data_IF_367252029658
#
_entry.id   IF_367252029658
#
_cell.length_a   1.000
_cell.length_b   1.000
_cell.length_c   1.000
_cell.angle_alpha   90.00
_cell.angle_beta   90.00
_cell.angle_gamma   90.00
#
_symmetry.space_group_name_H-M   'P 1'
#
loop_
_entity.id
_entity.type
_entity.pdbx_description
1 polymer ?
#
# COMPACT_ATOMS: atom_id res chain seq x y z
N UNK A 1 11.96 10.12 0.80
CA UNK A 1 12.96 10.87 2.29
C UNK A 1 12.38 12.01 2.90
N UNK A 2 12.13 13.03 1.82
CA UNK A 2 11.78 14.21 2.18
C UNK A 2 10.57 14.16 3.14
N UNK A 3 9.67 13.75 2.81
CA UNK A 3 8.40 13.77 3.59
C UNK A 3 8.63 12.99 4.97
N UNK A 4 9.16 12.11 5.28
CA UNK A 4 9.29 11.38 7.17
C UNK A 4 10.28 12.64 7.80
N UNK A 5 11.08 13.85 7.19
CA UNK A 5 11.40 14.95 7.57
C UNK A 5 10.60 15.95 8.24
N UNK A 6 9.39 16.20 7.25
CA UNK A 6 8.74 16.65 7.77
C UNK A 6 7.62 16.45 8.68
N UNK A 7 7.58 14.83 8.61
CA UNK A 7 6.46 14.39 9.74
C UNK A 7 7.28 14.44 11.05
N UNK A 8 8.59 14.36 10.89
CA UNK A 8 9.32 14.19 12.48
C UNK A 8 9.35 15.87 12.89
N UNK A 9 9.30 16.93 11.74
CA UNK A 9 9.93 17.95 12.46
C UNK A 9 8.12 18.50 12.59
N UNK A 10 7.02 18.25 12.69
CA UNK A 10 5.79 18.72 13.46
C UNK A 10 5.94 18.52 14.56
N UNK A 11 6.06 17.82 15.31
CA UNK A 11 6.64 17.39 16.97
C UNK A 11 7.44 18.02 17.36
N UNK A 12 8.59 18.17 16.69
CA UNK A 12 10.19 18.74 17.34
C UNK A 12 9.74 20.08 17.39
N UNK A 13 9.06 20.96 16.22
CA UNK A 13 9.08 22.17 16.00
C UNK A 13 7.81 22.64 16.89
N UNK A 14 6.75 21.95 17.41
CA UNK A 14 5.32 22.28 18.23
C UNK A 14 5.97 22.44 19.52
N UNK A 15 6.65 21.09 20.05
CA UNK A 15 7.10 21.24 21.37
C UNK A 15 8.48 21.80 21.39
N UNK A 16 9.32 21.57 21.22
CA UNK A 16 10.90 22.10 21.22
C UNK A 16 10.48 23.79 21.40
N UNK A 17 9.64 24.96 20.25
CA UNK A 17 9.34 25.97 20.22
C UNK A 17 8.41 26.47 21.87
N UNK A 18 7.85 25.21 21.87
CA UNK A 18 7.09 25.80 23.05
C UNK A 18 7.81 25.98 24.76
N UNK A 19 8.46 24.53 25.18
CA UNK A 19 8.86 24.09 25.79
C UNK A 19 10.07 25.26 25.93
N UNK A 20 11.07 25.66 24.92
CA UNK A 20 12.03 26.96 25.10
C UNK A 20 11.39 28.08 25.13
N UNK A 21 10.00 28.38 25.27
CA UNK A 21 9.17 29.30 25.69
C UNK A 21 8.79 29.57 27.06
N UNK A 22 8.58 28.26 27.51
CA UNK A 22 7.86 28.00 28.52
C UNK A 22 9.13 28.14 29.72
N UNK A 23 10.41 27.26 29.84
CA UNK A 23 11.48 26.99 30.02
C UNK A 23 12.52 28.71 30.44
N UNK A 24 11.93 29.79 29.50
CA UNK A 24 12.75 31.21 29.21
C UNK A 24 11.48 32.33 30.50
N UNK A 25 10.57 31.57 30.03
CA UNK A 25 9.47 31.81 31.08
C UNK A 25 9.38 31.89 32.80
N UNK A 26 9.88 31.00 33.12
CA UNK A 26 10.24 30.07 34.19
C UNK A 26 11.01 30.65 34.86
N UNK A 27 12.58 31.09 33.99
CA UNK A 27 13.75 31.82 34.17
C UNK A 27 13.45 32.96 34.31
N UNK A 28 12.20 34.25 34.48
CA UNK A 28 12.35 35.18 34.44
C UNK A 28 12.21 36.08 33.69
N UNK A 29 12.60 35.42 31.99
CA UNK A 29 12.48 36.67 31.15
C UNK A 29 11.29 37.34 31.14
N UNK A 30 10.92 38.34 30.42
CA UNK A 30 9.63 39.04 30.10
C UNK A 30 9.20 38.58 28.27
N UNK A 31 9.37 36.94 28.26
CA UNK A 31 9.07 36.23 27.02
C UNK A 31 7.29 36.53 26.85
N UNK A 32 6.56 37.21 26.04
CA UNK A 32 5.31 37.54 25.57
C UNK A 32 5.10 36.35 24.75
N UNK A 33 3.68 35.39 25.57
CA UNK A 33 3.15 34.46 25.24
C UNK A 33 2.87 34.29 23.68
N UNK A 34 2.75 35.14 23.14
CA UNK A 34 2.58 35.40 21.39
C UNK A 34 3.98 34.37 20.68
N UNK A 35 4.79 34.18 21.34
CA UNK A 35 6.31 34.08 20.75
C UNK A 35 6.15 32.21 21.43
N UNK A 36 5.73 31.78 22.35
CA UNK A 36 5.56 30.66 22.69
C UNK A 36 4.64 29.81 21.29
N UNK A 37 4.13 30.63 20.91
CA UNK A 37 2.67 30.06 20.02
C UNK A 37 3.11 29.95 18.57
N UNK A 38 4.01 30.53 18.69
CA UNK A 38 4.67 30.61 16.99
C UNK A 38 4.94 29.17 16.58
N UNK A 39 6.12 28.39 17.68
CA UNK A 39 5.99 26.55 17.45
C UNK A 39 5.03 26.05 16.97
N UNK A 40 3.73 26.00 17.29
CA UNK A 40 2.67 25.21 16.96
C UNK A 40 2.11 26.23 15.71
N UNK A 41 1.90 27.43 15.58
CA UNK A 41 1.73 27.88 14.44
C UNK A 41 2.47 27.78 13.12
N UNK A 42 3.71 27.39 13.42
CA UNK A 42 4.68 26.91 12.14
C UNK A 42 3.99 25.42 12.09
N UNK A 43 4.33 24.63 12.69
CA UNK A 43 4.08 23.15 12.96
C UNK A 43 2.70 22.75 12.62
N UNK A 44 1.72 24.15 12.43
CA UNK A 44 -0.42 23.48 11.61
C UNK A 44 0.23 23.79 10.19
N UNK A 45 1.08 24.89 10.19
CA UNK A 45 1.01 25.36 8.30
C UNK A 45 2.11 23.88 7.94
N UNK A 46 2.73 23.26 8.59
CA UNK A 46 3.42 21.75 7.75
C UNK A 46 2.30 20.77 7.92
N UNK A 47 1.83 20.74 8.70
CA UNK A 47 0.43 19.56 9.08
C UNK A 47 -0.41 19.79 7.39
N UNK A 48 -0.86 21.10 7.47
CA UNK A 48 -1.83 21.52 6.49
C UNK A 48 -1.08 20.52 4.91
N UNK A 49 0.00 21.60 5.23
CA UNK A 49 0.78 21.19 3.73
C UNK A 49 0.84 19.54 3.54
N UNK A 50 0.85 18.46 4.61
CA UNK A 50 1.60 17.43 4.18
C UNK A 50 -0.12 17.07 4.29
N UNK A 51 -1.03 17.38 4.64
CA UNK A 51 -2.59 17.01 4.48
C UNK A 51 -2.78 17.09 2.77
N UNK A 52 -2.65 18.39 2.86
CA UNK A 52 -3.00 19.12 0.85
C UNK A 52 -2.10 18.11 0.03
N UNK A 53 -0.81 17.70 0.17
CA UNK A 53 -0.51 16.87 -0.67
C UNK A 53 -1.13 15.38 -0.85
N UNK A 54 -1.56 14.56 0.33
CA UNK A 54 -1.92 13.42 0.52
C UNK A 54 -2.93 13.31 -0.40
N UNK A 55 -3.60 12.15 -1.14
CA UNK A 55 -4.76 11.62 -1.71
C UNK A 55 -5.73 12.02 -1.36
N UNK A 56 -5.99 11.91 -0.06
CA UNK A 56 -7.04 12.28 0.72
C UNK A 56 -7.14 13.05 1.78
N UNK A 57 -7.71 14.00 2.00
CA UNK A 57 -7.58 15.24 2.16
C UNK A 57 -8.21 14.91 3.66
N UNK A 58 -7.43 15.02 4.83
CA UNK A 58 -7.85 15.45 6.15
C UNK A 58 -8.23 16.77 6.46
N UNK A 59 -10.04 17.09 6.50
CA UNK A 59 -10.08 18.50 6.88
C UNK A 59 -9.98 18.99 7.95
N UNK A 60 -10.09 18.59 9.00
CA UNK A 60 -9.67 18.86 10.36
C UNK A 60 -8.22 19.27 10.18
N UNK A 61 -7.02 18.47 9.81
CA UNK A 61 -5.69 19.04 9.66
C UNK A 61 -5.22 20.28 8.84
N UNK A 62 -6.33 20.04 7.31
CA UNK A 62 -6.26 21.00 6.81
C UNK A 62 -6.62 22.46 7.09
N UNK A 63 -7.51 22.72 8.20
CA UNK A 63 -8.56 24.10 8.99
C UNK A 63 -7.07 24.36 10.16
N UNK A 64 -6.34 23.36 10.47
CA UNK A 64 -5.59 23.52 11.99
C UNK A 64 -4.25 24.94 11.73
N UNK A 65 -4.03 25.39 10.74
CA UNK A 65 -3.90 27.12 10.36
C UNK A 65 -4.45 27.61 11.01
N UNK A 66 -5.76 27.68 11.03
CA UNK A 66 -6.60 29.30 11.39
C UNK A 66 -6.54 29.03 12.72
N UNK A 67 -6.52 27.87 13.93
CA UNK A 67 -6.16 27.75 14.88
C UNK A 67 -5.07 28.66 15.31
N UNK A 68 -4.03 28.13 14.57
CA UNK A 68 -2.73 28.70 15.26
C UNK A 68 -2.30 30.75 14.87
N UNK A 69 -3.44 30.53 13.82
CA UNK A 69 -3.43 31.96 13.69
C UNK A 69 -4.21 33.04 14.65
N UNK A 70 -5.20 32.37 15.43
CA UNK A 70 -5.78 32.76 16.20
C UNK A 70 -5.24 33.01 17.53
N UNK A 71 -4.59 31.95 17.93
CA UNK A 71 -3.42 31.68 19.04
C UNK A 71 -2.18 33.11 19.15
N UNK A 72 -2.07 33.22 17.41
CA UNK A 72 -0.69 34.30 17.17
C UNK A 72 -1.93 35.82 17.72
N UNK A 73 -3.08 35.66 17.83
CA UNK A 73 -3.59 36.92 17.58
C UNK A 73 -3.96 37.54 18.94
N UNK A 74 -4.78 36.53 19.25
CA UNK A 74 -4.96 36.65 20.77
C UNK A 74 -4.96 36.67 21.91
N UNK A 75 -4.41 38.04 22.69
CA UNK A 75 -4.12 38.27 23.70
C UNK A 75 -4.58 37.32 25.03
N UNK A 76 -3.54 36.16 25.55
CA UNK A 76 -3.82 35.66 26.40
C UNK A 76 -3.19 35.31 28.09
N UNK A 77 -4.19 35.33 28.99
CA UNK A 77 -3.43 35.47 30.23
C UNK A 77 -2.43 34.01 30.56
N UNK A 78 -1.46 34.40 31.03
CA UNK A 78 -0.14 33.70 31.42
C UNK A 78 0.14 32.26 31.60
N UNK A 79 -0.47 32.51 32.45
CA UNK A 79 -1.05 30.73 33.10
C UNK A 79 -1.68 29.96 32.30
N UNK A 80 -2.93 30.75 31.30
CA UNK A 80 -3.99 29.88 31.14
C UNK A 80 -3.43 29.19 29.08
N UNK A 81 -2.34 30.25 28.82
CA UNK A 81 -1.80 29.95 27.55
C UNK A 81 -0.61 28.80 27.38
N UNK A 82 0.22 28.71 28.12
CA UNK A 82 0.89 27.80 28.45
C UNK A 82 0.47 26.37 28.33
N UNK A 83 -0.60 26.18 29.12
CA UNK A 83 -1.72 24.91 29.48
C UNK A 83 -1.91 24.81 27.69
N UNK A 84 -2.81 25.86 27.36
CA UNK A 84 -3.97 25.75 26.10
C UNK A 84 -2.89 25.38 24.69
N UNK A 85 -1.24 26.13 24.55
CA UNK A 85 -0.26 25.34 23.70
C UNK A 85 -0.04 24.18 23.57
N UNK A 86 0.39 23.41 24.48
CA UNK A 86 0.55 22.22 25.05
C UNK A 86 -0.56 21.08 24.66
N UNK A 87 -1.68 21.85 24.86
CA UNK A 87 -2.84 20.99 24.38
C UNK A 87 -3.14 20.96 22.83
N UNK A 88 -2.53 22.62 22.51
CA UNK A 88 -2.91 22.50 21.17
C UNK A 88 -1.61 21.74 20.22
N UNK A 89 -0.18 21.55 20.83
CA UNK A 89 0.45 21.06 20.18
C UNK A 89 0.46 19.67 19.87
N UNK A 90 0.19 18.98 21.23
CA UNK A 90 -0.67 17.51 21.31
C UNK A 90 -1.24 17.25 20.57
N UNK A 91 -2.48 18.25 20.20
CA UNK A 91 -3.86 17.46 19.27
C UNK A 91 -3.10 17.92 18.02
N UNK A 92 -2.17 18.83 17.88
CA UNK A 92 -0.75 18.59 16.40
C UNK A 92 -0.58 17.04 16.04
N UNK A 93 -0.33 16.93 16.79
CA UNK A 93 0.72 15.50 17.63
C UNK A 93 -0.35 14.24 17.02
N UNK A 94 -1.40 14.12 17.56
CA UNK A 94 -2.65 13.35 17.43
C UNK A 94 -3.08 13.43 16.43
N UNK A 95 -3.27 14.64 15.12
CA UNK A 95 -3.53 14.48 13.82
C UNK A 95 -2.61 13.85 13.17
N UNK A 96 -1.53 14.28 13.15
CA UNK A 96 -0.12 13.90 12.41
C UNK A 96 -0.42 12.02 12.42
N UNK A 97 -0.62 11.58 13.63
CA UNK A 97 -0.47 10.10 13.98
C UNK A 97 -1.74 9.06 13.30
N UNK A 98 -3.23 9.87 13.12
CA UNK A 98 -4.17 9.89 12.72
C UNK A 98 -4.13 9.77 10.76
N UNK A 99 -3.74 10.80 10.48
CA UNK A 99 -2.94 11.12 9.50
C UNK A 99 -1.74 9.88 8.80
N UNK A 100 -1.10 9.77 9.75
CA UNK A 100 0.21 8.63 9.42
C UNK A 100 -0.47 7.16 9.58
N UNK A 101 -1.72 6.47 10.68
CA UNK A 101 -2.43 5.50 10.86
C UNK A 101 -3.26 5.40 9.62
N UNK A 102 -4.07 6.86 9.55
CA UNK A 102 -4.66 6.06 8.29
C UNK A 102 -4.51 5.59 6.50
N UNK A 103 -3.15 6.00 6.32
CA UNK A 103 -2.15 6.37 5.13
C UNK A 103 -1.09 4.85 5.70
N UNK A 104 -0.92 3.96 6.99
CA UNK A 104 -0.44 2.96 7.19
C UNK A 104 -1.35 1.71 6.65
N UNK A 105 -2.46 1.79 7.18
CA UNK A 105 -3.64 1.09 6.69
C UNK A 105 -4.16 1.05 5.10
N UNK A 106 -3.80 1.80 4.56
CA UNK A 106 -3.27 2.16 3.11
C UNK A 106 -2.01 1.19 2.39
N UNK A 107 -1.20 1.19 3.38
CA UNK A 107 0.00 0.79 3.05
C UNK A 107 -0.04 -0.86 3.23
N UNK A 108 -0.97 -0.64 3.89
CA UNK A 108 -1.70 -2.69 4.27
C UNK A 108 -2.68 -2.41 3.55
N UNK A 109 -2.90 -2.04 2.66
CA UNK A 109 -4.36 -1.99 2.17
C UNK A 109 -4.15 -3.52 0.94
N UNK A 110 -3.27 -4.14 1.36
CA UNK A 110 -4.42 -5.66 1.00
C UNK A 110 -5.56 -5.38 1.37
N UNK A 111 -6.23 -5.79 0.34
CA UNK A 111 -7.93 -6.31 0.44
C UNK A 111 -7.63 -7.73 1.07
N UNK A 112 -7.51 -7.88 2.60
CA UNK A 112 -7.83 -8.63 3.25
C UNK A 112 -8.96 -9.76 3.01
N UNK A 113 -8.69 -10.97 2.21
CA UNK A 113 -9.68 -11.88 2.63
C UNK A 113 -9.89 -12.84 3.80
N UNK A 114 -10.73 -13.22 4.03
CA UNK A 114 -11.26 -14.29 5.22
C UNK A 114 -10.23 -14.72 5.37
N UNK A 115 -9.81 -14.78 6.96
CA UNK A 115 -8.21 -15.50 7.41
C UNK A 115 -8.78 -17.32 7.33
N UNK A 116 -9.91 -17.11 7.53
CA UNK A 116 -10.73 -18.64 7.40
C UNK A 116 -10.81 -18.98 6.17
N UNK A 117 -10.75 -18.18 5.05
CA UNK A 117 -10.90 -18.82 3.55
C UNK A 117 -9.52 -19.53 3.03
N UNK A 118 -9.58 -20.89 2.30
CA UNK A 118 -8.55 -20.99 1.63
C UNK A 118 -7.71 -19.91 1.19
N UNK A 119 -8.25 -19.25 0.23
CA UNK A 119 -7.62 -17.66 -0.38
C UNK A 119 -6.59 -16.88 0.61
N UNK A 120 -7.48 -16.49 1.62
CA UNK A 120 -7.03 -16.02 2.35
C UNK A 120 -6.00 -16.43 3.22
N UNK A 121 -5.77 -17.59 3.67
CA UNK A 121 -4.55 -18.55 4.33
C UNK A 121 -3.85 -18.43 2.91
N UNK A 122 -3.95 -18.51 2.20
CA UNK A 122 -3.03 -18.40 1.08
C UNK A 122 -2.34 -16.92 0.84
N UNK A 123 -3.00 -16.09 0.58
CA UNK A 123 -2.35 -14.78 1.21
C UNK A 123 -1.78 -14.88 1.97
N UNK A 124 -2.08 -14.82 2.88
CA UNK A 124 -1.10 -14.48 4.63
C UNK A 124 -0.01 -15.32 4.20
N UNK A 125 0.39 -16.81 3.60
CA UNK A 125 1.90 -17.27 3.49
C UNK A 125 2.13 -17.12 2.22
N UNK A 126 1.73 -16.25 0.98
CA UNK A 126 2.54 -15.33 0.37
C UNK A 126 3.21 -14.08 0.49
N UNK A 127 2.27 -13.24 1.43
CA UNK A 127 2.45 -11.91 1.83
C UNK A 127 3.88 -12.17 2.79
N UNK A 128 3.95 -13.12 3.80
CA UNK A 128 5.26 -13.23 4.47
C UNK A 128 6.17 -13.73 4.07
N UNK A 129 6.10 -14.85 2.77
CA UNK A 129 7.68 -14.98 1.88
C UNK A 129 7.89 -13.82 0.78
N UNK A 130 7.09 -12.78 0.37
CA UNK A 130 7.05 -12.15 -0.65
C UNK A 130 7.35 -10.81 0.14
N UNK A 131 8.90 -10.55 0.63
CA UNK A 131 9.67 -9.73 1.57
C UNK A 131 8.82 -8.36 1.47
N UNK A 132 8.68 -7.92 0.11
CA UNK A 132 8.00 -6.53 -0.48
C UNK A 132 7.70 -6.65 -1.85
N UNK A 133 6.28 -6.36 -2.42
CA UNK A 133 5.98 -6.23 -3.45
C UNK A 133 5.81 -4.75 -3.83
N UNK A 134 6.56 -4.57 -4.80
CA UNK A 134 6.15 -2.83 -5.66
C UNK A 134 5.10 -2.48 -6.18
N UNK A 135 4.80 -1.50 -5.51
CA UNK A 135 2.96 -1.03 -5.56
C UNK A 135 2.71 -0.98 -7.90
N UNK A 136 4.09 -0.77 -8.37
CA UNK A 136 3.96 -0.87 -9.72
C UNK A 136 4.01 -2.28 -9.88
N UNK A 137 4.50 -3.37 -9.34
CA UNK A 137 4.12 -5.01 -9.87
C UNK A 137 3.02 -5.37 -9.58
N UNK A 138 2.86 -4.76 -8.66
CA UNK A 138 1.08 -5.15 -7.47
C UNK A 138 0.00 -4.46 -8.85
N UNK A 139 0.34 -3.54 -8.88
CA UNK A 139 -0.70 -2.60 -10.07
C UNK A 139 -0.31 -3.57 -11.89
N UNK A 140 0.60 -3.74 -12.10
CA UNK A 140 0.72 -5.06 -13.13
C UNK A 140 0.06 -6.61 -13.30
N UNK A 141 0.10 -7.11 -12.30
CA UNK A 141 -0.31 -8.41 -11.82
C UNK A 141 -1.98 -7.95 -11.92
N UNK A 142 -2.65 -7.32 -11.12
CA UNK A 142 -3.93 -6.79 -11.16
C UNK A 142 -4.87 -6.80 -12.21
N UNK A 143 -3.62 -5.84 -13.75
CA UNK A 143 -4.15 -5.66 -14.83
C UNK A 143 -4.28 -7.07 -15.80
N UNK A 144 -3.56 -7.58 -15.18
CA UNK A 144 -2.98 -8.70 -16.28
C UNK A 144 -3.87 -9.97 -16.01
N UNK A 145 -4.22 -10.10 -14.83
CA UNK A 145 -5.33 -10.92 -13.79
C UNK A 145 -6.59 -10.70 -14.46
N UNK A 146 -7.06 -9.13 -14.42
CA UNK A 146 -8.35 -8.66 -14.84
C UNK A 146 -8.79 -8.88 -15.83
N UNK A 147 -7.41 -8.57 -17.43
CA UNK A 147 -7.77 -8.72 -18.70
C UNK A 147 -8.10 -10.01 -19.01
N UNK A 148 -7.35 -11.25 -18.05
CA UNK A 148 -7.32 -12.65 -18.52
C UNK A 148 -8.94 -13.00 -17.91
N UNK A 149 -9.57 -12.28 -17.07
CA UNK A 149 -10.79 -12.95 -16.36
C UNK A 149 -11.57 -12.38 -17.22
N UNK A 150 -11.46 -11.36 -18.07
CA UNK A 150 -12.57 -10.88 -19.18
C UNK A 150 -12.54 -11.36 -20.07
N UNK A 151 -11.59 -12.42 -20.69
CA UNK A 151 -10.89 -12.89 -21.57
C UNK A 151 -10.33 -12.07 -22.96
N UNK A 152 -10.20 -11.00 -22.44
CA UNK A 152 -8.62 -10.22 -23.49
C UNK A 152 -7.25 -10.76 -23.37
N UNK A 153 -7.50 -12.47 -23.85
CA UNK A 153 -6.14 -12.82 -23.96
C UNK A 153 -4.66 -11.86 -24.29
N UNK A 154 -5.12 -11.52 -25.52
CA UNK A 154 -3.94 -11.23 -26.41
C UNK A 154 -3.47 -9.55 -25.18
N UNK A 155 -4.75 -8.88 -24.88
CA UNK A 155 -3.94 -7.86 -24.22
C UNK A 155 -3.20 -8.25 -22.80
N UNK A 156 -4.26 -9.24 -21.77
CA UNK A 156 -3.47 -10.15 -21.19
C UNK A 156 -1.84 -10.65 -21.24
N UNK A 157 -2.02 -11.21 -22.48
CA UNK A 157 0.07 -11.69 -22.90
C UNK A 157 0.76 -10.16 -22.81
N UNK A 158 0.46 -9.48 -23.86
CA UNK A 158 1.13 -7.91 -24.29
C UNK A 158 1.54 -7.36 -22.99
N UNK A 159 0.53 -7.10 -21.69
CA UNK A 159 0.74 -6.94 -20.49
C UNK A 159 1.66 -7.70 -19.47
N UNK A 160 1.45 -9.06 -19.41
CA UNK A 160 2.42 -9.78 -18.71
C UNK A 160 3.94 -9.85 -19.44
N UNK A 161 3.90 -9.93 -20.82
CA UNK A 161 4.96 -9.86 -21.35
C UNK A 161 6.59 -8.74 -21.23
N UNK A 162 5.43 -7.51 -20.76
CA UNK A 162 6.18 -6.40 -20.38
C UNK A 162 6.60 -5.95 -18.82
N UNK A 163 6.20 -7.26 -18.23
CA UNK A 163 6.49 -7.34 -16.65
C UNK A 163 7.93 -7.10 -16.35
N UNK A 164 9.03 -8.39 -17.17
CA UNK A 164 10.11 -8.25 -16.72
C UNK A 164 11.38 -7.05 -16.72
N UNK A 165 10.57 -5.88 -17.42
CA UNK A 165 11.36 -4.86 -17.83
C UNK A 165 10.95 -4.04 -16.69
N UNK A 166 10.15 -4.32 -15.70
CA UNK A 166 9.56 -3.69 -14.27
C UNK A 166 10.29 -4.52 -13.28
N UNK A 167 10.70 -5.43 -13.29
CA UNK A 167 11.57 -6.12 -12.15
C UNK A 167 12.34 -5.44 -12.13
N UNK A 168 12.57 -4.59 -10.65
CA UNK A 168 14.17 -4.76 -10.32
C UNK A 168 14.64 -6.16 -9.84
N UNK A 169 15.92 -5.97 -9.94
CA UNK A 169 16.72 -7.61 -9.05
C UNK A 169 16.52 -7.94 -7.47
N UNK A 170 15.33 -7.53 -7.16
CA UNK A 170 14.48 -7.87 -5.94
C UNK A 170 13.34 -8.35 -6.37
N UNK A 171 13.29 -8.75 -7.24
CA UNK A 171 11.78 -9.18 -7.54
C UNK A 171 11.78 -10.76 -7.51
N UNK A 172 10.99 -11.35 -6.57
CA UNK A 172 11.22 -12.71 -6.23
C UNK A 172 11.15 -13.40 -7.73
N UNK A 173 11.92 -14.22 -7.91
CA UNK A 173 11.80 -15.28 -9.83
C UNK A 173 10.20 -16.14 -9.61
N UNK A 174 9.52 -16.00 -8.24
CA UNK A 174 8.23 -16.94 -8.55
C UNK A 174 7.17 -15.79 -9.17
N UNK A 175 7.41 -14.66 -9.24
CA UNK A 175 6.51 -13.82 -9.54
C UNK A 175 6.44 -13.37 -11.51
N UNK A 176 7.89 -13.14 -11.42
CA UNK A 176 8.18 -13.31 -13.66
C UNK A 176 8.11 -14.79 -13.23
N UNK A 177 7.93 -15.92 -13.30
CA UNK A 177 7.97 -16.61 -13.63
C UNK A 177 5.85 -17.53 -13.91
N UNK A 178 5.12 -16.70 -12.90
CA UNK A 178 3.92 -16.40 -13.07
C UNK A 178 3.55 -15.28 -14.18
N UNK A 179 4.02 -14.46 -14.64
CA UNK A 179 3.74 -13.19 -15.48
C UNK A 179 4.32 -14.15 -17.16
N UNK A 180 5.79 -15.12 -16.83
CA UNK A 180 5.72 -15.75 -18.13
C UNK A 180 4.85 -16.92 -18.40
N UNK A 181 4.49 -17.22 -17.60
CA UNK A 181 3.53 -18.93 -17.49
C UNK A 181 2.18 -17.82 -18.16
N UNK A 182 1.38 -17.00 -17.42
CA UNK A 182 0.49 -16.60 -18.03
C UNK A 182 1.00 -15.84 -19.22
N UNK A 183 1.53 -15.20 -20.14
CA UNK A 183 1.92 -14.10 -21.25
C UNK A 183 1.88 -15.75 -22.37
N UNK A 184 2.46 -16.50 -21.89
CA UNK A 184 2.88 -17.44 -22.79
C UNK A 184 1.45 -18.74 -22.78
N UNK A 185 0.85 -18.60 -22.25
CA UNK A 185 -0.74 -19.45 -22.26
C UNK A 185 -1.73 -18.36 -22.75
N UNK A 186 -1.93 -17.05 -22.29
CA UNK A 186 -2.98 -16.79 -22.63
C UNK A 186 -2.28 -15.75 -24.45
N UNK A 187 -1.20 -16.45 -24.90
CA UNK A 187 -0.75 -16.03 -26.30
C UNK A 187 -1.62 -16.90 -26.98
N UNK A 188 -1.88 -18.08 -26.43
CA UNK A 188 -2.36 -19.63 -27.18
C UNK A 188 -3.89 -20.17 -27.05
N UNK A 189 -4.30 -18.94 -26.29
CA UNK A 189 -6.20 -19.49 -25.94
C UNK A 189 -6.65 -19.02 -27.00
N UNK A 190 -6.59 -19.03 -27.88
CA UNK A 190 -7.24 -18.89 -29.39
C UNK A 190 -6.58 -19.63 -30.33
N UNK A 191 -5.53 -20.77 -29.85
CA UNK A 191 -5.26 -21.73 -31.01
C UNK A 191 -5.53 -23.18 -30.62
N UNK A 192 -6.84 -23.60 -31.68
CA UNK A 192 -6.81 -25.72 -31.39
C UNK A 192 -5.43 -26.26 -31.91
N UNK A 193 -4.66 -26.49 -30.53
CA UNK A 193 -3.72 -27.54 -31.13
C UNK A 193 -3.15 -28.05 -29.56
N UNK A 194 -2.43 -29.06 -29.58
CA UNK A 194 -2.39 -29.92 -28.69
C UNK A 194 -1.26 -28.91 -27.78
N UNK A 195 -1.06 -29.36 -26.57
CA UNK A 195 -0.14 -28.45 -25.11
C UNK A 195 1.14 -28.96 -25.91
N UNK A 196 2.29 -27.93 -25.53
CA UNK A 196 3.41 -27.53 -26.35
C UNK A 196 4.18 -28.47 -25.69
N UNK A 197 5.76 -28.68 -26.44
CA UNK A 197 6.26 -29.89 -25.76
C UNK A 197 7.46 -29.08 -24.80
N UNK A 198 7.76 -27.82 -24.70
CA UNK A 198 7.89 -27.20 -23.98
C UNK A 198 7.30 -26.07 -23.51
N UNK A 199 6.52 -25.51 -22.45
CA UNK A 199 6.19 -24.60 -21.39
C UNK A 199 6.81 -24.16 -20.12
N UNK A 200 6.72 -22.60 -19.89
CA UNK A 200 6.52 -21.94 -18.22
C UNK A 200 6.41 -23.13 -17.39
N UNK A 201 6.83 -23.24 -16.43
CA UNK A 201 6.78 -24.34 -15.42
C UNK A 201 7.21 -23.64 -14.16
N UNK A 202 6.27 -23.88 -12.94
CA UNK A 202 7.12 -23.11 -11.62
C UNK A 202 8.30 -24.53 -11.12
N UNK A 203 9.46 -23.82 -10.52
CA UNK A 203 10.84 -24.45 -10.46
C UNK A 203 10.45 -25.65 -9.01
N UNK A 204 11.07 -26.36 -8.85
CA UNK A 204 11.02 -27.21 -7.96
C UNK A 204 11.28 -26.26 -6.57
N UNK A 205 11.86 -25.32 -6.26
CA UNK A 205 11.88 -24.56 -5.20
C UNK A 205 10.98 -23.86 -4.77
N UNK A 206 10.15 -23.19 -5.86
CA UNK A 206 9.11 -23.01 -5.68
C UNK A 206 7.48 -23.41 -5.26
N UNK A 207 7.42 -24.73 -5.59
CA UNK A 207 6.94 -25.76 -5.14
C UNK A 207 5.99 -25.33 -3.99
N UNK A 208 6.60 -25.50 -2.81
CA UNK A 208 5.58 -24.63 -1.56
C UNK A 208 4.80 -23.62 -1.63
N UNK A 209 5.37 -22.88 -2.49
CA UNK A 209 4.61 -21.60 -2.32
C UNK A 209 3.17 -21.57 -3.39
N UNK A 210 2.90 -22.59 -4.20
CA UNK A 210 2.39 -22.68 -5.27
C UNK A 210 0.54 -22.73 -4.32
N UNK A 211 -0.24 -22.73 -5.22
CA UNK A 211 -1.93 -23.06 -3.91
C UNK A 211 -1.98 -24.28 -4.07
N UNK A 212 -1.99 -24.82 -5.51
CA UNK A 212 -2.62 -26.37 -6.02
C UNK A 212 -0.76 -26.97 -5.81
N UNK A 213 -0.45 -27.86 -5.32
CA UNK A 213 0.59 -28.92 -5.36
C UNK A 213 0.25 -29.23 -6.69
N UNK A 214 1.39 -29.34 -7.44
CA UNK A 214 1.99 -30.14 -8.68
C UNK A 214 1.72 -31.95 -8.59
N UNK A 215 0.96 -32.55 -9.42
CA UNK A 215 1.17 -34.09 -9.19
C UNK A 215 1.93 -34.64 -9.85
N UNK A 216 2.73 -35.69 -8.63
CA UNK A 216 3.86 -36.35 -9.29
C UNK A 216 4.24 -37.15 -10.12
N UNK A 217 2.94 -37.58 -10.54
CA UNK A 217 2.68 -38.05 -11.90
C UNK A 217 2.05 -37.28 -13.23
N UNK A 218 2.82 -36.73 -14.26
CA UNK A 218 2.04 -35.29 -14.83
C UNK A 218 1.44 -36.37 -16.17
N UNK A 219 0.36 -35.96 -15.43
CA UNK A 219 -1.13 -36.17 -16.59
C UNK A 219 -0.46 -34.55 -17.55
N UNK A 220 -0.01 -34.28 -18.28
CA UNK A 220 0.74 -33.22 -19.10
C UNK A 220 -0.45 -31.86 -19.16
N UNK A 221 -1.52 -32.91 -19.67
CA UNK A 221 -2.89 -31.55 -20.12
C UNK A 221 -3.01 -30.86 -18.75
N UNK A 222 -3.13 -31.55 -17.73
CA UNK A 222 -3.40 -31.33 -16.13
C UNK A 222 -2.39 -30.40 -15.97
N UNK A 223 -1.44 -30.70 -15.39
CA UNK A 223 -0.01 -29.93 -15.55
C UNK A 223 0.03 -28.80 -15.83
N UNK A 224 -0.13 -28.97 -17.37
CA UNK A 224 -0.40 -27.49 -18.00
C UNK A 224 -1.69 -26.17 -17.30
N UNK A 225 -2.71 -27.03 -17.60
CA UNK A 225 -3.75 -26.25 -16.25
C UNK A 225 -3.26 -25.72 -15.46
N UNK A 226 -2.64 -26.93 -14.62
CA UNK A 226 -2.67 -26.01 -12.94
C UNK A 226 -1.51 -25.40 -13.06
N UNK A 227 -0.49 -25.04 -13.20
CA UNK A 227 0.32 -23.83 -13.83
C UNK A 227 -0.18 -22.90 -14.06
N UNK A 228 -1.12 -22.57 -14.73
CA UNK A 228 -2.10 -21.55 -15.28
C UNK A 228 -2.63 -20.86 -14.05
N UNK A 229 -3.38 -21.92 -13.18
CA UNK A 229 -4.12 -21.28 -12.22
C UNK A 229 -3.48 -21.00 -11.03
N UNK A 230 -2.65 -21.69 -11.02
CA UNK A 230 -1.55 -21.12 -10.03
C UNK A 230 -0.84 -19.65 -10.08
N UNK A 231 -0.65 -19.80 -11.58
CA UNK A 231 -0.15 -18.39 -11.91
C UNK A 231 -1.04 -17.46 -11.93
N UNK A 232 -2.25 -17.43 -11.95
CA UNK A 232 -3.53 -16.49 -11.81
C UNK A 232 -3.84 -16.14 -10.40
N UNK A 233 -3.66 -17.20 -10.09
CA UNK A 233 -3.94 -17.00 -8.26
C UNK A 233 -2.72 -16.53 -7.98
N UNK A 234 -1.77 -16.42 -7.58
CA UNK A 234 -0.11 -15.69 -7.41
C UNK A 234 -1.03 -14.50 -7.52
N UNK A 235 -0.63 -13.72 -8.86
CA UNK A 235 -1.39 -12.57 -9.99
C UNK A 235 -2.47 -12.21 -9.37
N UNK A 236 -3.25 -12.65 -8.80
CA UNK A 236 -4.31 -12.29 -7.84
C UNK A 236 -4.25 -11.70 -6.54
N UNK A 237 -3.30 -12.59 -5.69
CA UNK A 237 -3.13 -12.77 -4.75
C UNK A 237 -2.28 -11.34 -4.66
N UNK A 238 -1.11 -11.08 -5.31
CA UNK A 238 -0.38 -9.83 -5.36
C UNK A 238 -0.99 -8.74 -5.87
N UNK A 239 -2.05 -9.01 -6.65
CA UNK A 239 -2.73 -7.83 -7.12
C UNK A 239 -3.81 -7.12 -6.06
N UNK A 240 -4.16 -7.61 -5.14
CA UNK A 240 -4.71 -7.29 -3.90
C UNK A 240 -4.25 -5.83 -2.74
N UNK A 241 -2.57 -6.29 -3.09
CA UNK A 241 -1.98 -5.54 -2.41
C UNK A 241 -1.75 -4.30 -3.05
N UNK A 242 -2.46 -3.73 -4.37
CA UNK A 242 -2.67 -2.52 -5.14
C UNK A 242 -2.87 -1.64 -3.99
N UNK A 243 -2.61 -0.33 -4.57
CA UNK A 243 -3.37 0.74 -3.87
C UNK A 243 -3.85 1.87 -4.54
N UNK A 244 -4.74 0.69 -5.89
CA UNK A 244 -5.15 1.30 -6.83
C UNK A 244 -6.89 1.05 -7.29
N UNK A 245 -7.85 2.27 -6.87
CA UNK A 245 -9.08 1.62 -6.73
C UNK A 245 -9.82 1.23 -7.40
N UNK A 246 -9.51 2.02 -8.79
CA UNK A 246 -10.35 0.89 -9.98
C UNK A 246 -9.78 -0.64 -10.26
N UNK A 247 -8.71 -1.27 -10.08
CA UNK A 247 -8.09 -2.11 -9.81
C UNK A 247 -8.55 -3.19 -8.34
N UNK A 248 -8.46 -2.63 -7.35
CA UNK A 248 -9.10 -3.60 -6.44
C UNK A 248 -10.82 -3.27 -6.57
N UNK A 249 -11.33 -2.63 -7.17
CA UNK A 249 -13.39 -2.56 -7.42
C UNK A 249 -13.27 -3.76 -8.25
N UNK A 250 -12.40 -4.06 -9.59
CA UNK A 250 -12.37 -4.77 -10.15
C UNK A 250 -12.09 -6.31 -10.21
N UNK A 251 -11.12 -6.11 -9.26
CA UNK A 251 -10.87 -7.76 -8.43
C UNK A 251 -11.41 -7.78 -7.40
N UNK A 252 -12.66 -7.30 -6.97
CA UNK A 252 -13.82 -7.12 -5.83
C UNK A 252 -14.84 -7.97 -6.82
N UNK A 253 -15.19 -7.61 -7.54
CA UNK A 253 -16.00 -7.81 -9.06
C UNK A 253 -15.98 -9.57 -9.55
N UNK A 254 -14.38 -9.44 -9.47
CA UNK A 254 -13.90 -10.94 -10.11
C UNK A 254 -13.11 -11.53 -9.36
N UNK A 255 -13.74 -12.05 -7.92
CA UNK A 255 -13.16 -12.75 -6.70
C UNK A 255 -14.17 -14.08 -6.76
N UNK A 256 -15.45 -14.05 -7.63
CA UNK A 256 -15.57 -15.17 -7.94
C UNK A 256 -15.10 -16.23 -8.78
N UNK A 257 -14.82 -15.62 -10.01
CA UNK A 257 -13.36 -16.02 -10.89
C UNK A 257 -12.27 -16.62 -10.32
N UNK A 258 -12.17 -16.25 -9.49
CA UNK A 258 -10.52 -16.26 -8.36
C UNK A 258 -10.63 -17.53 -7.85
N UNK A 259 -12.04 -17.91 -6.54
CA UNK A 259 -12.63 -19.11 -5.76
C UNK A 259 -12.72 -20.09 -7.01
N UNK A 260 -13.56 -19.87 -8.56
CA UNK A 260 -13.29 -21.12 -8.95
C UNK A 260 -12.03 -21.66 -9.61
N UNK A 261 -11.23 -20.94 -9.77
CA UNK A 261 -9.92 -21.42 -9.76
C UNK A 261 -9.01 -22.32 -8.36
N UNK A 262 -9.41 -22.17 -7.27
CA UNK A 262 -9.16 -22.81 -6.59
C UNK A 262 -10.06 -24.18 -5.54
N UNK A 263 -11.01 -24.10 -6.42
CA UNK A 263 -12.22 -24.85 -5.77
C UNK A 263 -12.51 -26.24 -6.90
N UNK A 264 -11.61 -26.57 -7.86
CA UNK A 264 -12.01 -27.58 -8.59
C UNK A 264 -11.39 -29.45 -8.04
#
# INVERSE_FOLDING_TARGET
>A
MRERYLEAAVPLIAFGITGAGILLWVAGYPVDFQYIAIGCTISSFILAYLAWIRPRKDIVALSTPIYGIIFLTAPIEAGAGAVLQLLYATGLTILLIRLKRRFSDEMCGAAVLSPNEPLGKYQARILANLLTVSPALARAAGRVFIRFAEGEYEESCRLASGVPELADVTTPGLLERAFAIVSFQAGRMGETGPVPDEFPEFSAEHQHLLFSSLPGNPDRERSYSLQLENALILLYVVALSSTDTEIQASLDMLRPFARRLCGK
#
